data_IF_865202867160
#
_entry.id   IF_865202867160
#
_cell.length_a   1.000
_cell.length_b   1.000
_cell.length_c   1.000
_cell.angle_alpha   90.00
_cell.angle_beta   90.00
_cell.angle_gamma   90.00
#
_symmetry.space_group_name_H-M   'P 1'
#
loop_
_entity.id
_entity.type
_entity.pdbx_description
1 polymer ?
#
# COMPACT_ATOMS: atom_id res chain seq x y z
N UNK A 1 0.71 -26.88 -5.56
CA UNK A 1 0.25 -25.24 -5.06
C UNK A 1 1.71 -24.19 -5.31
N UNK A 2 1.63 -23.61 -6.80
CA UNK A 2 3.09 -22.65 -6.10
C UNK A 2 2.60 -21.83 -5.28
N UNK A 3 2.91 -21.03 -4.35
CA UNK A 3 2.68 -20.38 -3.66
C UNK A 3 2.26 -18.97 -4.07
N UNK A 4 1.06 -18.45 -3.62
CA UNK A 4 0.96 -17.07 -4.04
C UNK A 4 2.19 -16.23 -4.00
N UNK A 5 2.46 -15.25 -5.09
CA UNK A 5 3.40 -14.29 -5.19
C UNK A 5 2.50 -12.69 -4.89
N UNK A 6 3.37 -12.45 -3.84
CA UNK A 6 3.06 -11.53 -2.85
C UNK A 6 4.61 -9.85 -4.08
N UNK A 7 3.94 -8.76 -4.05
CA UNK A 7 4.90 -8.16 -5.04
C UNK A 7 4.66 -6.86 -3.95
N UNK A 8 6.06 -6.34 -3.92
CA UNK A 8 5.68 -4.70 -3.11
C UNK A 8 6.57 -3.76 -3.90
N UNK A 9 6.21 -2.88 -4.21
CA UNK A 9 7.46 -1.53 -4.91
C UNK A 9 7.88 -0.77 -3.62
N UNK A 10 9.24 0.20 -4.49
CA UNK A 10 10.45 0.80 -3.93
C UNK A 10 10.63 1.93 -4.94
N UNK A 11 10.00 2.98 -5.25
CA UNK A 11 10.69 3.54 -6.27
C UNK A 11 11.79 5.21 -5.43
N UNK A 12 13.11 5.15 -5.80
CA UNK A 12 14.37 5.56 -5.36
C UNK A 12 14.66 6.48 -6.36
N UNK A 13 14.22 7.78 -5.46
CA UNK A 13 14.66 8.96 -6.26
C UNK A 13 15.12 9.90 -5.25
N UNK A 14 16.05 10.76 -4.84
CA UNK A 14 16.52 11.41 -4.17
C UNK A 14 15.54 13.07 -3.88
N UNK A 15 15.63 13.67 -4.56
CA UNK A 15 14.43 14.55 -5.43
C UNK A 15 13.25 14.56 -4.60
N UNK A 16 13.09 13.86 -4.42
CA UNK A 16 11.22 13.55 -4.39
C UNK A 16 10.72 12.92 -2.83
N UNK A 17 11.69 12.62 -2.06
CA UNK A 17 11.65 11.73 -1.00
C UNK A 17 11.01 12.97 0.13
N UNK A 18 10.95 14.14 0.17
CA UNK A 18 9.91 14.92 0.55
C UNK A 18 8.64 14.98 1.03
N UNK A 19 8.30 14.46 -0.24
CA UNK A 19 6.45 14.28 -0.16
C UNK A 19 6.74 12.43 0.84
N UNK A 20 6.78 12.05 0.97
CA UNK A 20 6.93 10.92 1.33
C UNK A 20 6.36 10.37 2.94
N UNK A 21 5.34 9.84 3.56
CA UNK A 21 4.50 9.72 4.41
C UNK A 21 5.39 9.74 5.75
N UNK A 22 6.82 9.41 5.70
CA UNK A 22 7.62 9.26 6.43
C UNK A 22 8.39 10.99 6.81
N UNK A 23 7.78 11.32 7.65
CA UNK A 23 7.96 12.76 8.34
C UNK A 23 9.17 13.46 8.96
N UNK A 24 10.00 12.13 9.03
CA UNK A 24 11.03 12.53 9.90
C UNK A 24 12.68 11.72 9.57
N UNK A 25 13.59 12.15 9.00
CA UNK A 25 15.15 11.82 9.44
C UNK A 25 15.76 12.10 7.27
N UNK A 26 16.90 11.89 7.07
CA UNK A 26 17.75 12.16 5.66
C UNK A 26 16.75 10.72 4.62
N UNK A 27 17.26 11.18 3.62
CA UNK A 27 16.41 9.49 2.95
C UNK A 27 17.19 8.75 3.06
N UNK A 28 18.63 8.35 3.54
CA UNK A 28 19.21 7.41 4.00
C UNK A 28 18.07 6.58 5.25
N UNK A 29 17.82 7.74 5.83
CA UNK A 29 17.12 7.18 6.73
C UNK A 29 15.46 6.50 6.28
N UNK A 30 15.29 7.23 5.64
CA UNK A 30 13.51 6.48 4.72
C UNK A 30 13.66 5.46 4.11
N UNK A 31 14.58 5.49 3.24
CA UNK A 31 15.01 4.46 2.70
C UNK A 31 14.84 2.44 3.24
N UNK A 32 16.17 3.03 4.35
CA UNK A 32 16.03 2.35 5.20
C UNK A 32 14.63 1.39 6.28
N UNK A 33 14.02 2.69 6.27
CA UNK A 33 12.76 2.49 7.31
C UNK A 33 12.11 1.25 5.97
N UNK A 34 11.45 1.92 4.91
CA UNK A 34 10.80 1.06 3.75
C UNK A 34 11.55 -0.58 3.46
N UNK A 35 12.90 -0.83 3.06
CA UNK A 35 13.17 -1.76 3.35
C UNK A 35 13.16 -2.60 4.44
N UNK A 36 13.36 -2.24 6.02
CA UNK A 36 13.25 -2.66 6.94
C UNK A 36 11.72 -3.32 6.93
N UNK A 37 10.31 -1.99 6.36
CA UNK A 37 9.52 -2.99 6.77
C UNK A 37 9.66 -4.17 5.44
N UNK A 38 9.47 -4.18 4.15
CA UNK A 38 9.94 -5.21 3.06
C UNK A 38 10.41 -5.95 4.09
N UNK A 39 11.54 -6.13 4.50
CA UNK A 39 11.92 -7.59 5.33
C UNK A 39 11.01 -8.02 5.88
N UNK A 40 10.32 -7.49 6.98
CA UNK A 40 9.59 -7.60 7.88
C UNK A 40 8.12 -8.66 7.07
N UNK A 41 8.04 -7.91 6.20
CA UNK A 41 6.58 -8.35 5.15
C UNK A 41 7.22 -9.24 4.59
N UNK A 42 8.41 -9.68 4.25
CA UNK A 42 8.44 -11.00 3.26
C UNK A 42 8.72 -12.25 3.97
N UNK A 43 9.42 -12.03 5.48
CA UNK A 43 9.55 -12.98 6.32
C UNK A 43 8.46 -13.38 7.01
N UNK A 44 7.32 -12.52 7.14
CA UNK A 44 6.20 -12.90 7.59
C UNK A 44 5.15 -13.74 6.53
N UNK A 45 5.19 -12.95 5.85
CA UNK A 45 4.35 -13.88 4.48
C UNK A 45 5.82 -15.44 4.33
N UNK A 46 6.78 -15.42 3.90
CA UNK A 46 7.39 -16.68 4.07
C UNK A 46 7.12 -17.70 5.39
N UNK A 47 7.04 -17.08 6.63
CA UNK A 47 6.50 -17.89 7.83
C UNK A 47 5.19 -18.42 7.27
N UNK A 48 4.41 -18.14 6.67
CA UNK A 48 3.27 -18.65 6.22
C UNK A 48 3.18 -19.24 4.43
N UNK A 49 4.08 -19.48 3.90
CA UNK A 49 4.13 -20.44 3.16
C UNK A 49 4.32 -19.56 1.89
N UNK A 50 4.23 -18.41 1.65
CA UNK A 50 4.46 -16.91 0.45
C UNK A 50 5.65 -16.66 0.23
N UNK A 51 6.07 -15.95 -1.30
CA UNK A 51 6.82 -15.79 -1.42
C UNK A 51 6.89 -14.16 -1.40
N UNK A 52 7.51 -13.19 -1.27
CA UNK A 52 7.51 -11.19 -1.91
C UNK A 52 8.54 -11.02 -2.32
N UNK A 53 8.14 -10.28 -3.57
CA UNK A 53 9.26 -9.74 -4.51
C UNK A 53 9.10 -8.50 -4.34
N UNK A 54 10.00 -7.67 -4.11
CA UNK A 54 10.46 -5.99 -4.32
C UNK A 54 10.71 -5.77 -5.56
N UNK A 55 10.26 -4.93 -6.02
CA UNK A 55 10.08 -4.06 -7.12
C UNK A 55 10.49 -2.48 -6.99
N UNK A 56 11.89 -2.48 -7.49
CA UNK A 56 12.48 -1.31 -7.71
C UNK A 56 13.43 -0.62 -8.87
N UNK A 57 13.42 0.94 -8.98
CA UNK A 57 14.26 1.22 -10.08
C UNK A 57 16.09 1.02 -9.64
N UNK A 58 16.09 0.71 -8.75
CA UNK A 58 18.08 0.96 -8.12
C UNK A 58 18.32 -0.25 -7.01
N UNK A 59 18.24 -1.42 -7.72
CA UNK A 59 18.70 -2.18 -6.45
C UNK A 59 20.53 -2.12 -6.35
N UNK A 60 20.98 -1.56 -6.60
CA UNK A 60 22.26 -1.05 -6.51
C UNK A 60 22.50 -0.02 -5.26
N UNK A 61 21.67 0.47 -5.27
CA UNK A 61 21.14 1.77 -4.13
C UNK A 61 20.60 0.80 -2.91
N UNK A 62 19.75 -0.17 -3.14
CA UNK A 62 19.37 -0.74 -1.99
C UNK A 62 20.64 -1.83 -0.75
N UNK A 63 21.34 -2.53 -2.03
CA UNK A 63 22.48 -3.04 -1.44
C UNK A 63 23.62 -2.04 -0.89
N UNK A 64 23.67 -0.66 -1.22
CA UNK A 64 24.62 0.08 -0.75
C UNK A 64 24.36 0.29 0.74
N UNK A 65 22.47 0.95 0.33
CA UNK A 65 22.39 1.26 2.19
C UNK A 65 22.20 0.04 2.82
N UNK A 66 21.35 -1.17 2.63
CA UNK A 66 20.90 -2.45 3.30
C UNK A 66 21.73 -3.60 3.13
N UNK A 67 22.76 -3.77 2.75
CA UNK A 67 23.35 -4.95 2.42
C UNK A 67 22.51 -6.07 2.62
N UNK A 68 22.79 -6.42 3.94
CA UNK A 68 21.93 -7.88 4.62
C UNK A 68 20.44 -7.91 3.96
N UNK A 69 20.16 -6.76 4.13
CA UNK A 69 18.27 -6.80 3.56
C UNK A 69 18.20 -7.39 2.50
N UNK A 70 18.78 -6.70 1.51
CA UNK A 70 19.47 -6.92 -0.27
C UNK A 70 19.32 -8.64 -0.29
N UNK A 71 20.39 -8.91 0.33
CA UNK A 71 20.91 -10.38 0.20
C UNK A 71 19.92 -11.18 0.47
N UNK A 72 18.83 -10.86 1.53
CA UNK A 72 17.40 -11.66 1.72
C UNK A 72 16.26 -11.59 0.75
N UNK A 73 16.03 -10.51 0.78
CA UNK A 73 14.68 -10.17 -0.39
C UNK A 73 15.08 -10.14 -1.90
N UNK A 74 14.10 -10.90 -2.39
CA UNK A 74 13.91 -11.09 -3.76
C UNK A 74 13.80 -9.94 -4.23
N UNK A 75 14.39 -9.16 -5.03
CA UNK A 75 14.57 -7.97 -5.88
C UNK A 75 14.51 -7.93 -7.18
N UNK A 76 13.91 -7.04 -7.98
CA UNK A 76 13.25 -7.24 -9.35
C UNK A 76 13.86 -5.75 -9.86
N UNK A 77 14.74 -5.50 -10.79
CA UNK A 77 14.26 -3.71 -11.34
C UNK A 77 13.67 -3.76 -12.31
N UNK A 78 12.74 -2.66 -12.22
CA UNK A 78 11.64 -2.19 -13.17
C UNK A 78 11.65 -1.32 -13.43
N UNK A 79 11.39 -0.34 -14.94
CA UNK A 79 11.80 1.32 -15.08
C UNK A 79 10.28 1.80 -14.96
N UNK A 80 10.46 2.77 -14.04
CA UNK A 80 9.13 3.84 -13.77
C UNK A 80 9.12 4.93 -14.22
N UNK A 81 8.36 4.56 -15.44
CA UNK A 81 8.16 5.78 -16.91
C UNK A 81 6.77 6.45 -16.59
N UNK A 82 5.86 6.23 -15.49
CA UNK A 82 4.91 6.94 -15.43
C UNK A 82 5.47 8.56 -15.17
N UNK A 83 4.48 9.49 -15.87
CA UNK A 83 4.79 10.73 -15.99
C UNK A 83 4.40 11.32 -15.07
N UNK A 84 5.26 11.86 -13.83
CA UNK A 84 4.00 12.55 -12.52
C UNK A 84 4.35 14.04 -12.66
N UNK A 85 3.31 14.67 -12.37
CA UNK A 85 3.97 16.26 -12.13
C UNK A 85 4.43 16.40 -11.05
N UNK A 86 5.25 17.79 -11.30
CA UNK A 86 6.18 18.23 -10.12
C UNK A 86 5.37 18.54 -9.13
N UNK A 87 6.03 18.25 -7.42
CA UNK A 87 5.29 19.26 -6.13
C UNK A 87 4.03 18.09 -6.08
N UNK A 88 3.93 17.32 -6.79
CA UNK A 88 2.44 15.98 -6.44
C UNK A 88 2.78 15.11 -4.63
N UNK A 89 1.95 15.54 -4.01
CA UNK A 89 1.42 14.65 -2.73
C UNK A 89 1.69 13.23 -3.19
N UNK A 90 2.32 12.38 -2.88
CA UNK A 90 2.57 10.94 -2.32
C UNK A 90 2.84 10.28 -4.53
N UNK A 91 3.70 11.52 -4.65
CA UNK A 91 4.55 11.12 -6.29
C UNK A 91 5.12 9.99 -6.37
N UNK A 92 5.67 8.84 -5.40
CA UNK A 92 5.84 7.71 -5.64
C UNK A 92 5.03 6.68 -5.60
N UNK A 93 3.58 7.35 -5.34
CA UNK A 93 2.53 6.29 -5.29
C UNK A 93 1.83 5.84 -6.92
N UNK A 94 2.57 6.83 -7.67
CA UNK A 94 1.83 6.94 -8.98
C UNK A 94 2.30 6.13 -10.01
N UNK A 95 3.72 5.59 -9.42
CA UNK A 95 4.18 4.80 -9.86
C UNK A 95 3.84 3.04 -9.72
N UNK A 96 2.80 2.88 -9.00
CA UNK A 96 1.87 1.90 -9.02
C UNK A 96 1.46 1.34 -10.07
N UNK A 97 1.21 2.13 -11.18
CA UNK A 97 0.96 2.23 -13.11
C UNK A 97 2.16 1.30 -13.41
N UNK A 98 3.42 1.11 -13.09
CA UNK A 98 4.75 0.80 -13.56
C UNK A 98 4.56 -0.95 -13.06
N UNK A 99 4.21 -1.01 -12.09
CA UNK A 99 4.14 -2.02 -11.18
C UNK A 99 2.97 -3.06 -11.47
N UNK A 100 1.95 -2.34 -12.18
CA UNK A 100 0.59 -3.07 -13.06
C UNK A 100 1.19 -3.53 -14.05
N UNK A 101 1.81 -2.93 -15.02
CA UNK A 101 2.32 -3.28 -16.33
C UNK A 101 3.30 -4.79 -16.11
N UNK A 102 4.06 -3.92 -14.86
CA UNK A 102 4.77 -5.34 -14.66
C UNK A 102 4.29 -6.58 -14.88
N UNK A 103 3.38 -6.38 -13.69
CA UNK A 103 2.62 -8.00 -13.23
C UNK A 103 1.74 -8.26 -14.54
N UNK A 104 0.98 -7.44 -15.13
CA UNK A 104 0.47 -7.62 -16.28
C UNK A 104 1.22 -8.56 -17.26
N UNK A 105 2.23 -8.38 -16.94
CA UNK A 105 3.71 -9.26 -18.37
C UNK A 105 4.05 -10.46 -18.35
N UNK A 106 3.74 -10.60 -16.29
CA UNK A 106 4.34 -11.53 -15.64
C UNK A 106 4.06 -13.13 -15.85
N UNK A 107 4.73 -14.52 -16.25
CA UNK A 107 4.31 -15.43 -16.25
C UNK A 107 3.35 -16.09 -15.15
N UNK A 108 3.32 -15.33 -13.74
CA UNK A 108 2.63 -16.50 -12.88
C UNK A 108 0.98 -15.96 -12.91
N UNK A 109 0.61 -17.12 -12.36
CA UNK A 109 -0.89 -17.66 -12.80
C UNK A 109 -1.61 -16.41 -11.70
N UNK A 110 -1.01 -16.52 -10.94
CA UNK A 110 -1.75 -15.60 -9.77
C UNK A 110 -0.62 -14.47 -8.87
N UNK A 111 -0.55 -13.25 -9.00
CA UNK A 111 -0.20 -12.56 -7.99
C UNK A 111 -1.07 -11.64 -6.91
N UNK A 112 -0.03 -11.40 -6.35
CA UNK A 112 -0.97 -9.73 -5.29
C UNK A 112 0.13 -8.62 -4.78
N UNK A 113 -0.48 -7.55 -5.50
CA UNK A 113 0.23 -6.42 -5.45
C UNK A 113 0.12 -5.14 -4.29
N UNK A 114 1.14 -5.43 -2.85
CA UNK A 114 0.78 -4.93 -1.72
C UNK A 114 1.73 -3.84 -1.01
N UNK A 115 1.24 -3.02 -0.70
CA UNK A 115 2.48 -1.84 -0.06
C UNK A 115 3.33 -2.28 1.35
N UNK A 116 4.48 -1.51 1.39
CA UNK A 116 5.73 -2.62 1.75
C UNK A 116 4.96 -2.48 3.27
N UNK A 117 4.10 -1.52 3.94
CA UNK A 117 3.67 -1.02 6.31
C UNK A 117 2.76 -2.30 5.89
N UNK A 118 2.71 -3.60 5.33
CA UNK A 118 1.97 -4.48 5.73
C UNK A 118 2.78 -5.81 6.49
N UNK A 119 2.11 -6.53 6.84
CA UNK A 119 2.36 -7.62 7.63
C UNK A 119 1.18 -8.85 7.64
N UNK A 120 1.78 -10.24 7.47
CA UNK A 120 0.82 -11.56 7.76
C UNK A 120 0.81 -11.75 8.46
N UNK A 121 -0.21 -12.12 9.47
CA UNK A 121 -0.47 -12.56 10.80
C UNK A 121 -0.70 -14.06 10.81
N UNK A 122 -1.64 -14.00 9.86
CA UNK A 122 -2.20 -15.91 9.65
C UNK A 122 -1.99 -16.62 8.51
N UNK A 123 -2.16 -17.61 8.07
CA UNK A 123 -2.74 -18.43 7.39
C UNK A 123 -3.50 -17.48 6.33
N UNK A 124 -3.82 -17.84 4.95
CA UNK A 124 -4.45 -17.99 4.02
C UNK A 124 -5.68 -18.17 3.95
N UNK A 125 -6.64 -17.08 4.24
CA UNK A 125 -7.95 -17.63 3.99
C UNK A 125 -8.37 -18.54 3.08
N UNK A 126 -9.40 -19.47 2.82
CA UNK A 126 -9.84 -20.33 1.90
C UNK A 126 -10.38 -19.59 0.80
N UNK A 127 -11.08 -18.70 1.06
CA UNK A 127 -11.53 -17.38 -0.03
C UNK A 127 -10.42 -16.86 -0.96
N UNK A 128 -9.12 -16.45 -0.59
CA UNK A 128 -8.32 -16.37 -1.31
C UNK A 128 -7.57 -17.23 -2.10
N UNK A 129 -7.57 -18.76 -1.49
CA UNK A 129 -7.09 -19.43 -2.18
C UNK A 129 -8.15 -20.40 -3.48
N UNK A 130 -9.22 -20.04 -2.79
CA UNK A 130 -10.48 -19.59 -4.24
C UNK A 130 -10.54 -19.12 -4.97
N UNK A 131 -9.87 -17.98 -4.90
CA UNK A 131 -10.03 -17.03 -5.93
C UNK A 131 -8.42 -16.97 -7.19
N UNK A 132 -7.69 -17.11 -5.90
CA UNK A 132 -6.58 -17.93 -6.81
C UNK A 132 -6.86 -18.97 -7.83
N UNK A 133 -7.31 -19.79 -7.38
CA UNK A 133 -7.81 -21.10 -7.99
C UNK A 133 -8.85 -20.68 -9.29
N UNK A 134 -9.69 -19.78 -9.30
CA UNK A 134 -10.33 -19.17 -9.97
C UNK A 134 -10.19 -18.40 -10.89
N UNK A 135 -9.09 -17.69 -10.57
CA UNK A 135 -8.76 -16.43 -11.40
C UNK A 135 -9.09 -15.08 -10.81
N UNK A 136 -10.19 -15.25 -10.05
CA UNK A 136 -11.34 -14.04 -9.43
C UNK A 136 -9.98 -12.60 -9.18
N UNK A 137 -10.36 -11.55 -9.68
CA UNK A 137 -9.59 -10.60 -9.36
C UNK A 137 -10.06 -9.99 -7.95
N UNK A 138 -8.92 -9.53 -7.24
CA UNK A 138 -9.43 -9.13 -5.84
C UNK A 138 -8.99 -7.49 -6.06
N UNK A 139 -9.56 -6.70 -4.94
CA UNK A 139 -9.19 -5.10 -4.66
C UNK A 139 -9.71 -5.20 -2.88
N UNK A 140 -9.14 -3.68 -2.35
CA UNK A 140 -9.93 -3.96 -1.26
C UNK A 140 -10.51 -2.47 -0.86
N UNK A 141 -11.71 -2.84 -0.31
CA UNK A 141 -12.87 -1.56 -0.16
C UNK A 141 -12.69 -1.18 1.23
N UNK A 142 -12.71 0.32 0.66
CA UNK A 142 -12.11 0.90 2.06
C UNK A 142 -12.95 2.85 2.46
N UNK A 143 -14.07 2.62 1.28
CA UNK A 143 -14.95 3.29 1.72
C UNK A 143 -15.44 3.58 3.09
N UNK A 144 -16.10 2.70 3.72
CA UNK A 144 -16.42 2.88 4.93
C UNK A 144 -15.56 4.07 6.14
N UNK A 145 -14.30 3.29 5.19
CA UNK A 145 -13.58 4.13 6.60
C UNK A 145 -12.82 4.98 6.11
N UNK A 146 -12.95 5.70 4.63
CA UNK A 146 -12.35 7.10 4.31
C UNK A 146 -13.36 8.35 3.97
N UNK A 147 -15.00 7.85 4.04
CA UNK A 147 -16.34 8.63 3.70
C UNK A 147 -16.28 9.64 4.76
N UNK A 148 -16.23 8.93 6.41
CA UNK A 148 -15.87 9.80 7.59
C UNK A 148 -14.95 10.94 7.18
N UNK A 149 -14.00 10.56 6.73
CA UNK A 149 -12.57 11.66 6.90
C UNK A 149 -12.79 12.94 5.32
N UNK A 150 -13.28 12.09 4.67
CA UNK A 150 -12.86 12.75 3.28
C UNK A 150 -14.01 13.57 2.95
N UNK A 151 -15.59 12.93 2.83
CA UNK A 151 -16.73 13.26 2.58
C UNK A 151 -16.80 12.33 1.83
N UNK A 152 -18.60 11.75 1.13
CA UNK A 152 -18.90 10.90 0.00
C UNK A 152 -18.90 11.86 -0.90
N UNK A 153 -19.89 13.00 -1.13
CA UNK A 153 -19.66 13.56 -2.23
C UNK A 153 -18.39 14.21 -3.31
N UNK A 154 -17.14 14.72 -2.29
CA UNK A 154 -15.82 15.13 -2.57
C UNK A 154 -15.45 13.58 -3.78
N UNK A 155 -15.22 12.58 -2.99
CA UNK A 155 -14.93 11.14 -3.41
C UNK A 155 -15.56 11.26 -5.29
N UNK A 156 -16.94 10.75 -4.75
CA UNK A 156 -17.91 10.61 -5.83
C UNK A 156 -17.60 11.83 -6.83
N UNK A 157 -17.46 12.99 -6.55
CA UNK A 157 -17.50 13.80 -7.53
C UNK A 157 -15.88 13.51 -8.38
N UNK A 158 -14.25 14.00 -7.68
CA UNK A 158 -13.21 13.08 -8.23
C UNK A 158 -13.66 12.00 -9.12
N UNK A 159 -14.62 10.84 -9.14
CA UNK A 159 -14.73 9.62 -9.67
C UNK A 159 -14.96 10.04 -11.08
N UNK A 160 -16.19 10.95 -11.08
CA UNK A 160 -17.29 11.58 -12.08
C UNK A 160 -16.57 12.51 -12.98
N UNK A 161 -16.10 13.15 -12.24
CA UNK A 161 -15.11 14.20 -13.39
C UNK A 161 -13.80 13.13 -13.85
N UNK A 162 -13.41 12.44 -13.53
CA UNK A 162 -12.07 11.31 -14.06
C UNK A 162 -13.09 10.47 -14.69
N UNK A 163 -14.44 10.12 -14.95
CA UNK A 163 -14.69 9.33 -16.08
C UNK A 163 -15.64 9.99 -17.03
N UNK A 164 -16.10 11.25 -16.84
CA UNK A 164 -17.18 11.60 -17.52
C UNK A 164 -18.62 11.03 -17.29
N UNK A 165 -18.82 10.00 -16.10
CA UNK A 165 -20.34 9.83 -16.02
C UNK A 165 -20.69 9.04 -14.82
N UNK A 166 -21.68 9.00 -13.97
CA UNK A 166 -21.86 9.25 -12.68
C UNK A 166 -21.31 7.59 -12.14
N UNK A 167 -21.44 7.59 -11.16
CA UNK A 167 -20.90 5.98 -10.36
C UNK A 167 -21.38 5.78 -8.83
N UNK A 168 -21.62 4.63 -8.50
CA UNK A 168 -21.44 4.28 -7.50
C UNK A 168 -19.98 4.38 -6.29
N UNK A 169 -20.22 5.03 -5.98
CA UNK A 169 -19.12 5.55 -4.52
C UNK A 169 -18.49 3.92 -4.41
N UNK A 170 -17.79 3.34 -4.66
CA UNK A 170 -16.87 2.58 -4.21
C UNK A 170 -15.06 2.83 -3.85
N UNK A 171 -14.33 2.69 -2.61
CA UNK A 171 -13.07 3.30 -2.78
C UNK A 171 -12.65 2.19 -2.51
N UNK A 172 -11.86 2.06 -3.42
CA UNK A 172 -9.91 0.81 -3.27
C UNK A 172 -9.32 1.73 -2.13
N UNK A 173 -8.88 0.95 -1.79
CA UNK A 173 -7.54 1.20 -0.81
C UNK A 173 -6.10 0.94 -1.93
N UNK A 174 -5.42 2.02 -1.51
CA UNK A 174 -4.10 1.86 -2.59
C UNK A 174 -3.11 0.32 -2.30
N UNK A 175 -3.22 -0.10 -1.44
CA UNK A 175 -2.47 -1.29 0.00
C UNK A 175 -2.77 -2.30 -0.80
N UNK A 176 -3.61 -3.11 -1.64
CA UNK A 176 -3.83 -4.59 -1.89
C UNK A 176 -5.01 -4.18 -3.17
N UNK A 177 -3.69 -5.46 -4.14
CA UNK A 177 -5.14 -5.50 -5.90
C UNK A 177 -4.30 -7.31 -5.76
N UNK A 178 -5.09 -8.02 -6.22
CA UNK A 178 -4.92 -9.45 -6.64
C UNK A 178 -5.41 -9.94 -7.99
N UNK A 179 -4.91 -10.60 -8.32
CA UNK A 179 -5.24 -11.29 -9.47
C UNK A 179 -4.46 -11.67 -10.60
N UNK A 180 -5.11 -12.63 -11.83
CA UNK A 180 -4.32 -13.47 -13.06
C UNK A 180 -3.49 -12.10 -13.23
N UNK A 181 -2.45 -12.43 -14.28
CA UNK A 181 -1.49 -10.92 -15.24
C UNK A 181 -2.72 -10.39 -16.14
N UNK A 182 -3.78 -11.11 -16.42
CA UNK A 182 -5.05 -10.36 -17.08
C UNK A 182 -5.63 -9.51 -16.66
N UNK A 183 -5.64 -9.20 -15.43
CA UNK A 183 -6.40 -8.64 -14.23
C UNK A 183 -5.32 -7.01 -14.56
N UNK A 184 -3.94 -7.61 -14.45
CA UNK A 184 -3.24 -6.32 -13.81
C UNK A 184 -3.00 -5.38 -15.44
N UNK A 185 -3.12 -6.47 -16.48
CA UNK A 185 -3.33 -5.89 -17.69
C UNK A 185 -4.15 -4.71 -18.01
N UNK A 186 -5.15 -5.54 -17.92
CA UNK A 186 -6.65 -4.69 -18.44
C UNK A 186 -6.83 -3.43 -16.98
N UNK A 187 -6.28 -3.54 -15.80
CA UNK A 187 -6.46 -2.22 -14.63
C UNK A 187 -5.10 -1.37 -15.31
N UNK A 188 -3.79 -1.88 -16.02
CA UNK A 188 -3.06 -0.60 -16.48
C UNK A 188 -3.60 -0.15 -17.62
N UNK A 189 -4.23 -0.32 -18.74
CA UNK A 189 -4.85 -0.40 -19.78
C UNK A 189 -5.79 0.70 -19.59
N UNK A 190 -6.51 0.50 -18.72
CA UNK A 190 -7.72 1.47 -18.17
C UNK A 190 -7.37 2.99 -17.13
N UNK A 191 -6.13 2.29 -16.36
CA UNK A 191 -5.56 3.98 -15.88
C UNK A 191 -4.99 4.24 -17.34
N UNK A 192 -4.27 3.81 -17.90
CA UNK A 192 -3.99 4.39 -19.06
C UNK A 192 -4.69 5.57 -20.04
N UNK A 193 -6.03 5.14 -19.97
CA UNK A 193 -6.79 5.58 -20.88
C UNK A 193 -7.29 7.29 -20.14
N UNK A 194 -7.30 6.95 -18.48
CA UNK A 194 -7.71 8.31 -18.17
C UNK A 194 -6.61 8.97 -17.11
N UNK A 195 -5.21 8.18 -17.05
CA UNK A 195 -4.36 9.00 -16.48
C UNK A 195 -4.65 10.48 -16.68
N UNK A 196 -4.13 10.84 -17.91
CA UNK A 196 -3.99 12.65 -18.16
C UNK A 196 -5.15 13.19 -17.74
N UNK A 197 -6.51 12.60 -17.55
CA UNK A 197 -7.63 13.62 -17.07
C UNK A 197 -7.52 13.27 -15.61
N UNK A 198 -6.98 12.42 -15.32
CA UNK A 198 -6.84 11.73 -13.85
C UNK A 198 -5.94 13.47 -13.09
N UNK A 199 -4.66 13.39 -13.94
CA UNK A 199 -4.15 14.59 -13.83
C UNK A 199 -4.42 15.93 -13.77
N UNK A 200 -5.02 16.53 -15.01
CA UNK A 200 -6.20 17.64 -15.24
C UNK A 200 -7.01 17.93 -14.05
N UNK A 201 -7.89 16.67 -13.27
CA UNK A 201 -8.67 17.00 -12.54
C UNK A 201 -8.20 17.04 -11.07
N UNK A 202 -7.34 16.08 -10.70
CA UNK A 202 -7.14 15.96 -9.72
C UNK A 202 -6.28 16.82 -8.91
N UNK A 203 -5.33 17.04 -9.52
CA UNK A 203 -4.21 18.06 -9.38
C UNK A 203 -4.35 19.37 -8.72
N UNK A 204 -4.31 19.97 -7.46
CA UNK A 204 -4.62 21.09 -7.02
C UNK A 204 -5.91 21.14 -6.36
N UNK A 205 -6.76 20.13 -7.13
CA UNK A 205 -8.41 20.21 -6.82
C UNK A 205 -8.55 18.85 -5.56
N UNK A 206 -8.38 17.82 -5.65
CA UNK A 206 -9.19 16.32 -4.83
C UNK A 206 -7.66 16.08 -4.50
N UNK A 207 -8.13 14.14 -4.26
CA UNK A 207 -7.13 13.30 -3.56
C UNK A 207 -5.96 13.01 -4.76
N UNK A 208 -4.62 13.12 -4.60
CA UNK A 208 -3.50 12.50 -5.61
C UNK A 208 -3.10 11.75 -5.28
N UNK A 209 -2.59 10.85 -6.14
CA UNK A 209 -2.08 9.25 -5.73
C UNK A 209 -2.71 8.19 -6.36
N UNK A 210 -2.25 7.08 -6.30
CA UNK A 210 -2.54 5.97 -6.99
C UNK A 210 -4.42 5.48 -6.64
N UNK A 211 -4.89 5.79 -5.39
CA UNK A 211 -6.63 5.67 -4.80
C UNK A 211 -7.04 6.06 -6.14
N UNK A 212 -7.37 7.31 -6.49
CA UNK A 212 -8.14 7.91 -7.43
C UNK A 212 -8.11 7.52 -8.58
N UNK A 213 -6.98 7.09 -9.33
CA UNK A 213 -7.09 6.46 -10.57
C UNK A 213 -7.17 4.81 -10.91
N UNK A 214 -6.57 4.08 -9.46
CA UNK A 214 -6.94 3.30 -9.18
C UNK A 214 -8.45 2.69 -9.17
N UNK A 215 -9.42 3.15 -8.61
CA UNK A 215 -10.42 3.43 -8.35
C UNK A 215 -10.99 3.29 -9.32
N UNK A 216 -11.21 4.57 -10.35
CA UNK A 216 -11.64 4.86 -11.79
C UNK A 216 -11.33 3.63 -12.74
N UNK A 217 -10.22 3.34 -13.03
CA UNK A 217 -9.92 2.03 -13.60
C UNK A 217 -10.88 0.84 -13.15
N UNK A 218 -10.70 0.29 -12.26
CA UNK A 218 -11.98 -0.99 -11.44
C UNK A 218 -13.10 -0.32 -11.75
N UNK A 219 -13.54 0.78 -11.82
CA UNK A 219 -15.10 0.94 -12.03
C UNK A 219 -15.34 0.74 -14.00
N UNK A 220 -13.98 1.23 -14.42
CA UNK A 220 -14.23 0.79 -16.23
C UNK A 220 -13.98 -0.24 -16.01
N UNK A 221 -13.10 -1.69 -15.41
CA UNK A 221 -12.99 -2.80 -15.75
C UNK A 221 -14.47 -3.70 -15.01
N UNK A 222 -14.65 -2.86 -14.26
CA UNK A 222 -16.49 -3.07 -13.52
C UNK A 222 -17.71 -2.77 -14.96
N UNK A 223 -17.79 -2.04 -15.29
CA UNK A 223 -18.35 -1.94 -16.56
C UNK A 223 -18.58 -2.75 -17.52
N UNK A 224 -17.06 -3.25 -17.62
CA UNK A 224 -16.77 -3.98 -18.87
C UNK A 224 -17.02 -5.57 -18.58
N UNK A 225 -17.80 -5.65 -17.65
CA UNK A 225 -18.44 -7.38 -16.97
C UNK A 225 -17.04 -7.86 -16.39
N UNK A 226 -15.98 -7.04 -15.63
CA UNK A 226 -15.12 -7.65 -14.95
C UNK A 226 -15.52 -8.47 -13.42
N UNK A 227 -15.81 -9.25 -13.10
CA UNK A 227 -15.64 -10.00 -11.57
C UNK A 227 -14.63 -9.52 -10.86
N UNK A 228 -14.98 -8.50 -10.11
CA UNK A 228 -13.40 -7.61 -9.49
C UNK A 228 -14.10 -8.05 -7.56
N UNK A 229 -13.86 -9.08 -6.78
CA UNK A 229 -14.36 -9.26 -5.41
C UNK A 229 -13.60 -7.98 -3.95
N UNK A 230 -14.50 -7.43 -3.15
CA UNK A 230 -13.73 -7.13 -2.08
C UNK A 230 -12.94 -8.05 -1.02
N UNK A 231 -11.69 -7.99 -1.16
CA UNK A 231 -10.18 -8.99 -0.14
C UNK A 231 -11.16 -8.75 1.48
N UNK A 232 -11.43 -7.74 2.19
CA UNK A 232 -11.66 -7.28 3.11
C UNK A 232 -12.27 -8.53 3.86
N UNK A 233 -14.03 -8.42 3.56
CA UNK A 233 -14.94 -9.23 3.96
C UNK A 233 -14.23 -10.56 3.86
N UNK A 234 -13.45 -11.21 3.11
CA UNK A 234 -12.78 -12.31 2.65
C UNK A 234 -11.73 -12.77 4.10
N UNK A 235 -11.68 -11.68 4.99
CA UNK A 235 -10.53 -11.41 5.74
C UNK A 235 -9.32 -12.00 5.27
N UNK A 236 -8.70 -11.48 3.89
CA UNK A 236 -7.47 -11.62 3.21
C UNK A 236 -6.76 -10.21 4.18
N UNK A 237 -7.63 -8.71 3.31
CA UNK A 237 -6.39 -7.39 4.32
C UNK A 237 -7.16 -6.82 5.09
N UNK A 238 -6.78 -5.90 5.65
CA UNK A 238 -7.90 -5.33 6.94
C UNK A 238 -6.44 -4.14 6.81
N UNK A 239 -7.11 -2.37 7.16
CA UNK A 239 -6.47 -1.41 7.27
C UNK A 239 -6.29 -0.88 9.19
N UNK A 240 -5.51 -0.59 9.42
CA UNK A 240 -5.58 -0.15 11.02
C UNK A 240 -4.96 0.91 11.17
N UNK A 241 -5.69 1.79 11.75
CA UNK A 241 -4.91 3.70 11.87
C UNK A 241 -4.64 3.48 13.46
N UNK A 242 -3.69 3.60 13.76
CA UNK A 242 -3.39 4.09 15.51
C UNK A 242 -3.28 5.07 15.66
N UNK A 243 -3.97 6.45 14.85
CA UNK A 243 -4.52 7.40 15.82
C UNK A 243 -5.26 8.02 15.68
N UNK A 244 -6.06 8.51 16.42
CA UNK A 244 -6.95 9.31 16.49
C UNK A 244 -7.49 10.06 15.22
N UNK A 245 -8.14 9.22 14.21
CA UNK A 245 -8.54 9.27 12.80
C UNK A 245 -10.38 9.74 12.37
N UNK A 246 -10.63 10.54 11.84
CA UNK A 246 -11.90 10.18 11.15
C UNK A 246 -12.40 9.16 10.49
N UNK A 247 -11.40 8.12 10.46
CA UNK A 247 -11.64 6.68 9.77
C UNK A 247 -12.56 5.60 10.42
N UNK A 248 -13.25 5.26 10.24
CA UNK A 248 -14.57 4.30 10.72
C UNK A 248 -13.53 3.06 10.65
N UNK A 249 -13.38 2.26 11.77
CA UNK A 249 -12.63 1.21 11.65
C UNK A 249 -12.94 0.45 13.40
N UNK A 250 -12.51 -0.90 13.04
CA UNK A 250 -13.31 -2.06 14.47
C UNK A 250 -12.20 -2.10 15.23
N UNK A 251 -12.35 -2.18 16.73
CA UNK A 251 -11.29 -1.75 17.28
C UNK A 251 -9.80 -3.16 16.67
N UNK A 252 -8.87 -2.80 17.37
CA UNK A 252 -7.30 -3.54 17.19
C UNK A 252 -7.88 -4.93 17.13
N UNK A 253 -8.11 -5.31 18.38
CA UNK A 253 -8.85 -7.07 18.68
C UNK A 253 -9.32 -7.76 16.99
N UNK A 254 -9.98 -7.00 16.39
CA UNK A 254 -11.01 -7.77 15.59
C UNK A 254 -9.69 -7.75 14.40
N UNK A 255 -8.88 -7.20 14.07
CA UNK A 255 -7.70 -7.77 13.21
C UNK A 255 -7.11 -9.03 13.52
N UNK A 256 -7.24 -9.83 14.48
CA UNK A 256 -6.76 -10.56 14.90
C UNK A 256 -6.28 -11.86 14.07
N UNK A 257 -7.87 -11.70 13.31
CA UNK A 257 -8.51 -12.84 12.72
C UNK A 257 -8.22 -12.80 10.74
N UNK A 258 -7.48 -11.48 10.27
CA UNK A 258 -6.93 -11.13 9.15
C UNK A 258 -5.93 -11.71 8.61
N UNK A 259 -5.57 -12.10 7.24
CA UNK A 259 -3.95 -12.61 6.61
C UNK A 259 -2.87 -11.43 6.74
N UNK A 260 -3.70 -10.14 6.36
CA UNK A 260 -2.73 -9.24 5.74
C UNK A 260 -3.15 -7.93 6.41
N UNK A 261 -2.42 -7.03 7.52
CA UNK A 261 -2.86 -6.47 8.07
C UNK A 261 -1.98 -4.95 7.46
N UNK A 262 -2.89 -3.89 7.22
CA UNK A 262 -1.89 -2.54 7.14
C UNK A 262 -1.71 -1.50 8.07
N UNK A 263 -0.82 -1.09 8.37
CA UNK A 263 -0.01 -0.15 9.26
C UNK A 263 0.00 1.19 8.86
N UNK A 264 -0.26 2.02 7.87
CA UNK A 264 0.38 2.85 7.23
C UNK A 264 1.03 4.43 8.11
N UNK A 265 0.66 4.68 9.55
CA UNK A 265 1.14 5.37 10.35
C UNK A 265 2.32 4.97 11.11
N UNK A 266 2.39 3.52 10.75
CA UNK A 266 3.30 2.47 12.04
C UNK A 266 4.58 2.10 11.71
N UNK A 267 4.84 2.30 9.98
CA UNK A 267 6.18 2.01 9.36
C UNK A 267 7.60 1.67 10.52
N UNK A 268 7.82 3.22 11.67
CA UNK A 268 8.62 2.85 12.50
C UNK A 268 8.58 1.76 13.69
N UNK A 269 6.90 1.78 13.95
CA UNK A 269 7.00 0.74 14.70
C UNK A 269 7.25 -1.03 14.29
N UNK A 270 6.85 -0.63 13.19
CA UNK A 270 7.23 -2.06 12.18
C UNK A 270 8.38 -2.29 12.34
N UNK A 271 9.24 -1.63 12.11
CA UNK A 271 11.00 -1.32 12.07
C UNK A 271 11.59 -2.23 13.66
N UNK A 272 10.55 -1.93 14.82
CA UNK A 272 11.38 -2.19 15.91
C UNK A 272 10.63 -3.95 16.70
N UNK A 273 9.77 -3.92 15.68
CA UNK A 273 9.08 -5.80 15.78
C UNK A 273 10.23 -6.65 14.81
N UNK A 274 11.26 -6.06 14.35
CA UNK A 274 12.13 -6.74 13.03
C UNK A 274 12.91 -8.38 13.90
N UNK A 275 12.50 -8.43 15.03
CA UNK A 275 13.09 -9.17 15.76
C UNK A 275 12.13 -10.98 16.06
N UNK A 276 10.93 -10.39 15.67
CA UNK A 276 9.73 -10.65 16.31
C UNK A 276 9.33 -11.65 14.89
N UNK A 277 9.52 -12.85 14.79
CA UNK A 277 8.41 -13.87 14.12
C UNK A 277 7.20 -13.61 14.27
N UNK A 278 6.00 -12.79 13.56
CA UNK A 278 4.82 -12.72 13.48
C UNK A 278 3.62 -14.29 13.43
N UNK A 279 4.29 -15.23 13.71
CA UNK A 279 3.84 -17.00 13.41
C UNK A 279 2.77 -16.53 14.63
N UNK A 280 2.78 -16.41 15.17
CA UNK A 280 0.80 -16.30 16.24
C UNK A 280 0.31 -14.67 16.15
N UNK A 281 -0.90 -14.50 15.61
CA UNK A 281 -1.63 -13.49 15.86
C UNK A 281 -1.75 -12.65 17.16
N UNK A 282 -2.07 -13.55 18.01
CA UNK A 282 -1.72 -13.28 19.11
C UNK A 282 -0.93 -12.64 19.74
N UNK A 283 0.69 -13.45 19.76
CA UNK A 283 1.81 -12.84 20.32
C UNK A 283 1.80 -11.21 19.58
N UNK A 284 1.66 -11.41 18.21
CA UNK A 284 1.27 -10.32 17.53
C UNK A 284 0.87 -8.78 17.76
N UNK A 285 -0.20 -9.09 18.03
CA UNK A 285 -1.29 -8.00 18.62
C UNK A 285 -0.89 -7.74 19.98
N UNK A 286 -0.61 -8.40 21.00
CA UNK A 286 0.23 -7.76 22.29
C UNK A 286 1.34 -7.55 22.30
N UNK A 287 1.88 -7.30 21.17
CA UNK A 287 3.22 -7.29 21.18
C UNK A 287 3.90 -5.18 20.59
N UNK A 288 2.92 -5.54 19.55
CA UNK A 288 2.41 -4.32 18.74
C UNK A 288 1.58 -3.33 19.70
N UNK A 289 0.89 -3.58 20.58
CA UNK A 289 0.17 -2.65 21.08
C UNK A 289 1.26 -2.60 22.24
N UNK A 290 1.83 -3.26 23.40
CA UNK A 290 3.19 -3.11 23.68
C UNK A 290 4.27 -2.15 22.96
N UNK A 291 4.73 -2.59 22.28
CA UNK A 291 5.76 -1.49 21.42
C UNK A 291 5.38 -0.29 21.42
N UNK A 292 3.88 -0.04 20.84
CA UNK A 292 3.25 0.98 20.47
C UNK A 292 3.13 2.10 22.09
N UNK A 293 3.04 1.27 22.90
CA UNK A 293 2.38 2.19 24.40
C UNK A 293 3.82 2.51 24.60
N UNK A 294 4.81 1.94 24.19
CA UNK A 294 6.29 2.15 25.03
C UNK A 294 6.82 3.31 23.53
N UNK A 295 6.45 3.08 22.60
CA UNK A 295 6.80 4.72 21.75
C UNK A 295 5.43 6.10 21.70
N UNK A 296 5.03 5.45 22.10
CA UNK A 296 4.05 6.92 22.13
C UNK A 296 4.17 8.29 22.48
N UNK A 297 5.10 7.75 23.80
CA UNK A 297 5.79 9.03 24.41
C UNK A 297 6.83 9.58 23.38
N UNK A 298 7.36 9.44 22.88
CA UNK A 298 8.59 9.50 21.91
C UNK A 298 7.91 10.16 21.10
N UNK A 299 7.09 9.72 20.55
CA UNK A 299 5.97 10.09 19.32
C UNK A 299 5.68 11.51 19.50
N UNK A 300 5.07 12.21 20.58
CA UNK A 300 4.47 12.84 21.24
C UNK A 300 5.74 14.07 21.53
N UNK A 301 6.58 13.63 21.97
CA UNK A 301 7.86 14.49 22.32
C UNK A 301 8.54 15.09 20.81
N UNK A 302 8.31 14.30 19.70
CA UNK A 302 9.24 14.47 18.55
C UNK A 302 7.91 15.37 17.68
N UNK A 303 6.91 15.27 17.91
CA UNK A 303 6.01 16.72 17.32
C UNK A 303 5.68 18.12 18.47
N UNK A 304 5.80 17.56 19.61
CA UNK A 304 6.10 18.92 20.30
C UNK A 304 7.16 19.82 19.40
N UNK A 305 8.50 19.11 19.51
CA UNK A 305 9.59 19.74 19.21
C UNK A 305 9.66 20.04 17.56
N UNK A 306 9.20 19.78 17.12
CA UNK A 306 8.73 20.04 15.55
C UNK A 306 8.16 20.90 15.02
N UNK A 307 6.64 21.34 15.70
CA UNK A 307 6.07 22.44 16.16
C UNK A 307 7.01 23.57 16.70
N UNK A 308 7.78 23.41 17.31
CA UNK A 308 8.49 24.49 18.28
C UNK A 308 9.82 24.40 17.37
N UNK A 309 10.11 23.65 16.63
CA UNK A 309 11.26 24.21 15.35
C UNK A 309 10.35 25.05 14.31
N UNK A 310 9.45 24.55 13.85
CA UNK A 310 8.69 25.63 12.97
C UNK A 310 8.27 27.38 13.30
N UNK A 311 8.42 27.42 14.54
CA UNK A 311 8.39 28.87 14.71
C UNK A 311 9.51 29.36 15.03
N UNK A 312 10.73 28.72 14.59
CA UNK A 312 11.89 29.65 14.44
C UNK A 312 12.68 29.97 13.42
N UNK A 313 11.39 29.99 12.39
CA UNK A 313 12.20 29.87 10.75
C UNK A 313 11.33 30.97 10.48
N UNK A 314 10.18 31.94 10.88
CA UNK A 314 9.48 33.20 11.09
C UNK A 314 9.89 34.26 11.72
N UNK A 315 11.24 34.29 11.71
CA UNK A 315 11.68 35.45 12.23
C UNK A 315 12.62 36.19 11.34
#
# INVERSE_FOLDING_TARGET
MIPSQFYGFLHLQHREFSAVNVSVGSFRQKIRTYLRNADILSRSLEAHGHAFHLLTNNSNLIQRFSPRISERLSISEIEFSTPVPTGVRFFSSHYKLDALRYLGNEQNDYAALIDLDMLCINTAPEALLEAERSGQALYYDITDQVVPSAGEEPLRAQLEEILGRPVDLQWSGGEFLAGPPAYFRALAEAVEQIYQRYIDVSVGRYRVGNEPYQNAAIEILRHNGWNIADAGPMGVVARYWNMPVKHNQPPFRAFRDKFLVHLPVDKHVLNLMRTLSPSRPESFLTLYAATKWLWLPLEVLNRLWGKLGSVRIRR
#
